data_IF_410599524331
#
_entry.id   IF_410599524331
#
_cell.length_a   1.000
_cell.length_b   1.000
_cell.length_c   1.000
_cell.angle_alpha   90.00
_cell.angle_beta   90.00
_cell.angle_gamma   90.00
#
_symmetry.space_group_name_H-M   'P 1'
#
loop_
_entity.id
_entity.type
_entity.pdbx_description
1 polymer ?
#
# COMPACT_ATOMS: atom_id res chain seq x y z
N UNK A 1 -57.18 -13.26 21.90
CA UNK A 1 -55.96 -13.03 21.22
C UNK A 1 -54.93 -12.34 22.04
N UNK A 2 -54.18 -12.45 22.67
CA UNK A 2 -53.22 -11.59 23.39
C UNK A 2 -52.05 -11.33 23.20
N UNK A 3 -51.25 -10.80 23.08
CA UNK A 3 -50.03 -10.29 22.83
C UNK A 3 -48.95 -10.89 21.79
N UNK A 4 -48.83 -10.07 20.47
CA UNK A 4 -47.10 -10.88 20.06
C UNK A 4 -46.94 -9.27 19.72
N UNK A 5 -46.19 -8.56 20.81
CA UNK A 5 -45.65 -7.17 20.51
C UNK A 5 -44.00 -7.44 21.28
N UNK A 6 -43.41 -8.27 20.59
CA UNK A 6 -41.89 -8.46 21.00
C UNK A 6 -41.51 -9.03 19.72
N UNK A 7 -41.30 -8.41 18.69
CA UNK A 7 -40.83 -9.23 17.30
C UNK A 7 -40.15 -7.70 16.81
N UNK A 8 -39.91 -6.67 17.46
CA UNK A 8 -39.36 -5.51 16.89
C UNK A 8 -37.87 -5.07 17.71
N UNK A 9 -37.52 -5.28 18.40
CA UNK A 9 -36.20 -5.37 19.18
C UNK A 9 -35.10 -6.25 19.22
N UNK A 10 -35.40 -6.76 18.27
CA UNK A 10 -34.18 -7.67 17.20
C UNK A 10 -33.36 -7.38 16.02
N UNK A 11 -33.59 -6.13 15.47
CA UNK A 11 -33.62 -5.57 14.50
C UNK A 11 -32.13 -4.34 14.44
N UNK A 12 -32.01 -3.89 15.77
CA UNK A 12 -31.22 -3.13 16.16
C UNK A 12 -30.38 -3.22 16.74
N UNK A 13 -29.82 -4.51 16.81
CA UNK A 13 -28.61 -4.99 17.83
C UNK A 13 -27.71 -6.04 16.41
N UNK A 14 -28.18 -6.59 15.78
CA UNK A 14 -27.63 -7.36 14.59
C UNK A 14 -26.58 -6.94 13.62
N UNK A 15 -27.33 -5.45 13.30
CA UNK A 15 -26.90 -4.57 12.15
C UNK A 15 -25.55 -3.75 12.40
N UNK A 16 -25.31 -3.64 13.60
CA UNK A 16 -24.20 -2.77 14.20
C UNK A 16 -23.31 -3.78 13.93
N UNK A 17 -22.91 -5.15 13.96
CA UNK A 17 -21.59 -6.14 13.96
C UNK A 17 -21.27 -6.24 12.80
N UNK A 18 -22.45 -5.59 11.78
CA UNK A 18 -21.24 -5.61 9.85
C UNK A 18 -20.57 -4.75 9.94
N UNK A 19 -20.33 -3.76 10.98
CA UNK A 19 -19.21 -2.46 10.50
C UNK A 19 -17.86 -2.47 11.32
N UNK A 20 -17.87 -3.89 12.14
CA UNK A 20 -16.29 -4.05 12.68
C UNK A 20 -15.82 -4.91 12.90
N UNK A 21 -15.48 -5.10 11.03
CA UNK A 21 -14.34 -6.28 10.45
C UNK A 21 -13.78 -5.15 9.41
N UNK A 22 -13.63 -4.08 9.91
CA UNK A 22 -12.78 -2.94 8.56
C UNK A 22 -11.37 -3.32 9.56
N UNK A 23 -10.85 -4.89 9.81
CA UNK A 23 -9.41 -4.91 10.25
C UNK A 23 -8.93 -6.02 9.66
N UNK A 24 -9.20 -5.81 7.90
CA UNK A 24 -7.81 -6.48 7.11
C UNK A 24 -7.28 -4.66 7.12
N UNK A 25 -6.06 -4.26 7.45
CA UNK A 25 -4.92 -4.01 6.89
C UNK A 25 -4.86 -5.10 5.53
N UNK A 26 -5.55 -4.94 4.48
CA UNK A 26 -5.60 -5.17 3.17
C UNK A 26 -4.33 -3.91 2.68
N UNK A 27 -3.13 -4.39 2.32
CA UNK A 27 -1.92 -3.50 1.95
C UNK A 27 -2.57 -3.01 0.53
N UNK A 28 -3.36 -1.78 0.48
CA UNK A 28 -4.12 -1.32 -0.48
C UNK A 28 -3.45 -1.74 -1.85
N UNK A 29 -4.05 -2.50 -2.61
CA UNK A 29 -3.77 -3.24 -3.42
C UNK A 29 -3.63 -1.67 -4.53
N UNK A 30 -2.57 -1.91 -5.33
CA UNK A 30 -2.26 -0.60 -6.15
C UNK A 30 -3.66 -0.45 -6.88
N UNK A 31 -4.42 0.54 -6.79
CA UNK A 31 -5.59 1.07 -7.82
C UNK A 31 -4.82 0.23 -9.37
N UNK A 32 -5.93 -0.41 -9.61
CA UNK A 32 -5.32 -1.66 -11.05
C UNK A 32 -4.73 -0.41 -12.72
N UNK A 33 -4.16 0.83 -12.51
CA UNK A 33 -4.10 1.44 -13.07
C UNK A 33 -2.77 2.64 -12.92
N UNK A 34 -2.10 2.56 -11.22
CA UNK A 34 -0.91 3.24 -10.75
C UNK A 34 0.25 2.70 -11.36
N UNK A 35 1.09 3.15 -12.51
CA UNK A 35 2.30 2.83 -12.90
C UNK A 35 3.23 3.58 -11.71
N UNK A 36 3.10 4.19 -10.91
CA UNK A 36 3.67 4.78 -10.18
C UNK A 36 4.16 4.14 -8.70
N UNK A 37 5.05 4.33 -8.03
CA UNK A 37 5.40 3.92 -6.80
C UNK A 37 6.09 4.60 -5.85
N UNK A 38 5.35 5.09 -4.55
CA UNK A 38 6.03 5.90 -3.36
C UNK A 38 7.03 4.88 -2.94
N UNK A 39 8.32 5.23 -2.36
CA UNK A 39 8.93 4.33 -1.53
C UNK A 39 9.49 5.33 -0.34
N UNK A 40 8.43 5.33 1.15
CA UNK A 40 9.02 6.28 1.81
C UNK A 40 9.37 4.84 2.87
N UNK A 41 10.55 5.63 4.07
CA UNK A 41 10.96 5.22 4.96
C UNK A 41 12.25 4.81 4.77
N UNK A 42 12.82 5.73 3.59
CA UNK A 42 14.22 5.13 2.57
C UNK A 42 15.07 5.89 3.78
N UNK A 43 16.37 5.33 4.34
CA UNK A 43 17.72 5.88 5.07
C UNK A 43 18.12 6.52 4.11
N UNK A 44 18.35 7.48 5.20
CA UNK A 44 19.17 8.95 4.76
C UNK A 44 20.62 8.96 4.16
N UNK A 45 21.08 7.61 4.00
CA UNK A 45 22.29 7.35 3.59
C UNK A 45 21.92 6.79 1.91
N UNK A 46 21.24 6.47 1.67
CA UNK A 46 20.41 6.08 0.21
C UNK A 46 20.92 7.55 -0.58
N UNK A 47 21.17 7.70 -1.83
CA UNK A 47 20.87 8.69 -2.51
C UNK A 47 20.20 8.15 -3.65
N UNK A 48 20.13 9.65 -4.53
CA UNK A 48 19.22 9.17 -5.68
C UNK A 48 19.29 8.63 -6.54
N UNK A 49 20.67 8.33 -6.76
CA UNK A 49 21.41 7.21 -7.79
C UNK A 49 21.27 5.76 -7.57
N UNK A 50 21.49 5.68 -6.15
CA UNK A 50 21.24 4.47 -5.02
C UNK A 50 19.76 3.64 -5.50
N UNK A 51 19.03 4.60 -5.15
CA UNK A 51 17.70 3.84 -5.11
C UNK A 51 17.39 3.96 -6.73
N UNK A 52 17.74 4.63 -7.48
CA UNK A 52 17.25 4.73 -8.82
C UNK A 52 17.58 3.39 -9.48
N UNK A 53 19.16 2.77 -9.21
CA UNK A 53 19.92 1.78 -9.49
C UNK A 53 19.00 0.69 -8.97
N UNK A 54 18.55 0.46 -7.88
CA UNK A 54 18.23 -0.69 -7.11
C UNK A 54 16.54 -0.45 -7.83
N UNK A 55 15.94 0.47 -8.37
CA UNK A 55 14.20 0.35 -8.89
C UNK A 55 14.80 -0.23 -10.47
N UNK A 56 15.61 0.50 -10.91
CA UNK A 56 16.26 0.45 -12.47
C UNK A 56 16.57 -1.47 -12.21
N UNK A 57 16.45 -2.20 -11.69
CA UNK A 57 16.81 -3.45 -11.71
C UNK A 57 14.61 -4.13 -11.71
N UNK A 58 14.52 -3.73 -11.26
CA UNK A 58 12.98 -4.47 -11.64
C UNK A 58 12.37 -3.80 -13.19
N UNK A 59 12.76 -2.78 -13.73
CA UNK A 59 12.35 -2.54 -14.88
C UNK A 59 12.99 -1.04 -14.94
N UNK A 60 12.36 -0.43 -16.26
CA UNK A 60 12.45 0.71 -16.78
C UNK A 60 11.86 1.70 -16.55
N UNK A 61 12.61 2.57 -15.47
CA UNK A 61 11.84 3.63 -15.21
C UNK A 61 11.27 4.36 -16.76
N UNK A 62 10.55 5.33 -16.46
CA UNK A 62 9.45 6.56 -17.20
C UNK A 62 9.92 7.49 -15.94
N UNK A 63 9.94 7.46 -14.73
CA UNK A 63 10.00 8.90 -13.85
C UNK A 63 10.70 8.55 -12.04
N UNK A 64 11.83 8.99 -12.11
CA UNK A 64 12.05 9.27 -11.01
C UNK A 64 12.63 10.43 -10.23
N UNK A 65 12.07 10.35 -8.71
CA UNK A 65 12.11 11.97 -8.03
C UNK A 65 12.75 11.34 -6.23
N UNK A 66 13.81 12.00 -5.74
CA UNK A 66 13.84 11.50 -4.72
C UNK A 66 13.85 12.91 -3.63
N UNK A 67 13.07 12.42 -2.93
CA UNK A 67 12.30 13.84 -1.66
C UNK A 67 12.82 13.50 -0.20
N UNK A 68 14.08 14.08 -0.21
CA UNK A 68 14.17 14.04 1.54
C UNK A 68 13.53 12.63 2.25
N UNK A 69 14.10 11.33 2.29
CA UNK A 69 13.85 10.48 2.76
C UNK A 69 12.52 9.55 1.80
N UNK A 70 11.66 10.09 0.74
CA UNK A 70 10.47 9.68 -0.17
C UNK A 70 11.13 9.27 -1.60
N UNK A 71 11.34 8.48 -2.26
CA UNK A 71 11.83 8.16 -3.45
C UNK A 71 10.17 8.12 -3.85
N UNK A 72 9.60 8.88 -5.20
CA UNK A 72 8.94 8.68 -6.06
C UNK A 72 9.36 8.37 -7.33
N UNK A 73 8.80 7.11 -7.87
CA UNK A 73 9.02 6.51 -9.41
C UNK A 73 7.96 6.35 -9.96
N UNK A 74 8.42 6.07 -11.48
CA UNK A 74 7.33 5.38 -12.65
C UNK A 74 7.60 4.82 -13.13
N UNK A 75 7.26 3.26 -13.50
CA UNK A 75 7.57 2.08 -14.40
C UNK A 75 7.06 2.45 -15.44
N UNK A 76 7.49 2.35 -16.64
CA UNK A 76 7.18 2.17 -18.10
C UNK A 76 5.90 1.07 -18.10
N UNK A 77 5.77 0.18 -17.17
CA UNK A 77 4.85 -1.18 -17.44
C UNK A 77 4.51 -1.22 -15.70
N UNK A 78 2.92 -1.66 -15.62
CA UNK A 78 2.05 -1.64 -14.64
C UNK A 78 2.76 -2.97 -14.07
N UNK A 79 2.66 -4.34 -14.48
CA UNK A 79 3.30 -4.95 -13.94
C UNK A 79 4.80 -5.56 -13.45
N UNK A 80 5.75 -4.42 -13.72
CA UNK A 80 6.43 -3.92 -13.15
C UNK A 80 6.56 -3.63 -11.56
N UNK A 81 5.29 -2.61 -11.89
CA UNK A 81 5.27 -1.78 -10.66
C UNK A 81 4.57 -2.60 -9.50
N UNK A 82 3.90 -3.71 -9.78
CA UNK A 82 3.07 -4.47 -8.80
C UNK A 82 4.59 -5.15 -8.21
N UNK A 83 5.21 -5.73 -9.04
CA UNK A 83 5.89 -6.97 -8.71
C UNK A 83 7.41 -5.89 -7.94
N UNK A 84 7.98 -4.85 -8.29
CA UNK A 84 8.76 -4.04 -7.46
C UNK A 84 8.31 -3.74 -6.31
N UNK A 85 6.56 -2.85 -6.30
CA UNK A 85 5.91 -2.88 -5.01
C UNK A 85 6.15 -4.09 -3.98
N UNK A 86 5.39 -5.51 -4.25
CA UNK A 86 5.32 -6.35 -3.60
C UNK A 86 6.87 -7.02 -3.21
N UNK A 87 7.97 -6.18 -3.65
CA UNK A 87 9.65 -6.97 -3.69
C UNK A 87 10.52 -6.12 -2.36
N UNK A 88 9.56 -4.69 -2.85
CA UNK A 88 10.50 -3.58 -1.89
C UNK A 88 9.73 -3.49 -0.53
N UNK A 89 7.99 -3.48 -0.61
CA UNK A 89 7.68 -3.17 0.58
C UNK A 89 7.63 -4.11 1.77
N UNK A 90 8.08 -3.74 2.47
CA UNK A 90 8.63 -4.77 4.07
C UNK A 90 10.16 -4.93 3.85
N UNK A 91 10.95 -4.17 2.75
CA UNK A 91 12.69 -4.72 2.83
C UNK A 91 13.56 -4.16 3.91
N UNK A 92 14.10 -5.24 4.43
CA UNK A 92 15.23 -4.12 5.67
C UNK A 92 15.83 -3.67 4.93
N UNK A 93 16.16 -1.86 4.63
CA UNK A 93 17.32 -1.08 4.29
C UNK A 93 18.08 -0.25 4.92
N UNK A 94 19.24 -0.84 5.56
CA UNK A 94 19.74 0.10 6.19
C UNK A 94 19.08 0.50 7.71
N UNK A 95 18.47 -0.91 8.16
CA UNK A 95 17.78 -0.66 9.68
C UNK A 95 16.73 -0.25 9.77
N UNK A 96 15.71 -0.03 8.24
CA UNK A 96 14.27 0.64 8.09
C UNK A 96 14.22 -0.51 7.25
N UNK A 97 12.58 -0.56 7.71
CA UNK A 97 11.65 -1.24 6.22
C UNK A 97 11.24 -0.18 5.96
N UNK A 98 11.87 -0.84 4.37
CA UNK A 98 11.02 0.34 3.36
C UNK A 98 9.38 0.13 3.07
N UNK A 99 8.39 1.02 3.51
CA UNK A 99 7.02 0.90 3.10
C UNK A 99 6.77 1.51 1.57
N UNK A 100 6.26 0.54 0.87
CA UNK A 100 5.88 0.96 -0.98
C UNK A 100 4.42 1.63 -0.67
N UNK A 101 4.15 2.58 -1.04
CA UNK A 101 3.01 2.65 -2.06
C UNK A 101 2.32 3.02 -3.03
N UNK A 102 1.32 3.22 -3.59
CA UNK A 102 0.74 3.50 -4.89
C UNK A 102 -0.26 4.27 -5.34
#
# INVERSE_FOLDING_TARGET
HEADVDDLVMDAHLKRMLDDSQVVDEPSAPPASSIGLRVSNMPEGLTELQSRQLLSHFGPLSRFELHSGIALLKYTEPAVTETAWSMLNGIPLGGRLLQVEV
#
